data_IF_396143192938
#
_entry.id   IF_396143192938
#
_cell.length_a   1.000
_cell.length_b   1.000
_cell.length_c   1.000
_cell.angle_alpha   90.00
_cell.angle_beta   90.00
_cell.angle_gamma   90.00
#
_symmetry.space_group_name_H-M   'P 1'
#
loop_
_entity.id
_entity.type
_entity.pdbx_description
1 polymer ?
#
# COMPACT_ATOMS: atom_id res chain seq x y z
N UNK A 1 -13.74 0.97 -32.25
CA UNK A 1 -13.19 1.87 -33.43
C UNK A 1 -11.70 0.92 -33.85
N UNK A 2 -11.60 1.58 -34.91
CA UNK A 2 -10.35 1.30 -36.02
C UNK A 2 -8.86 1.60 -35.51
N UNK A 3 -8.19 0.59 -35.71
CA UNK A 3 -6.79 0.80 -34.39
C UNK A 3 -6.18 1.67 -35.11
N UNK A 4 -5.20 2.59 -34.77
CA UNK A 4 -4.46 3.82 -35.60
C UNK A 4 -3.08 3.71 -35.17
N UNK A 5 -2.13 3.33 -36.18
CA UNK A 5 -0.87 3.06 -36.10
C UNK A 5 -0.16 4.57 -35.84
N UNK A 6 0.69 4.65 -34.54
CA UNK A 6 1.35 5.59 -34.14
C UNK A 6 2.63 5.07 -32.76
N UNK A 7 3.76 5.74 -32.71
CA UNK A 7 4.52 5.23 -32.18
C UNK A 7 4.02 5.26 -30.60
N UNK A 8 2.93 6.50 -30.20
CA UNK A 8 2.79 6.61 -28.82
C UNK A 8 1.54 5.52 -28.53
N UNK A 9 0.75 5.15 -29.54
CA UNK A 9 -0.12 4.09 -29.44
C UNK A 9 0.30 2.58 -29.19
N UNK A 10 1.22 2.50 -29.57
CA UNK A 10 2.15 1.37 -29.54
C UNK A 10 2.81 1.05 -28.62
N UNK A 11 3.44 2.23 -27.40
CA UNK A 11 3.77 2.47 -26.12
C UNK A 11 2.68 2.08 -25.28
N UNK A 12 1.87 3.15 -25.61
CA UNK A 12 0.46 2.91 -24.91
C UNK A 12 -0.43 1.05 -24.62
N UNK A 13 -0.27 0.50 -25.63
CA UNK A 13 -1.02 -1.06 -26.11
C UNK A 13 -0.37 -1.91 -25.59
N UNK A 14 1.90 -1.65 -25.59
CA UNK A 14 2.69 -2.38 -24.71
C UNK A 14 1.93 -2.10 -23.14
N UNK A 15 2.27 -1.07 -22.60
CA UNK A 15 2.22 -0.21 -21.68
C UNK A 15 0.70 -1.26 -20.81
N UNK A 16 -0.38 -1.24 -21.31
CA UNK A 16 -1.44 -1.53 -21.16
C UNK A 16 -1.64 -3.00 -20.91
N UNK A 17 -1.02 -3.89 -21.93
CA UNK A 17 -1.24 -5.20 -22.03
C UNK A 17 0.06 -6.49 -21.27
N UNK A 18 1.24 -5.90 -20.77
CA UNK A 18 1.76 -6.14 -19.94
C UNK A 18 1.09 -5.69 -18.24
N UNK A 19 0.88 -5.02 -18.05
CA UNK A 19 -0.18 -4.22 -16.70
C UNK A 19 -1.46 -4.95 -16.54
N UNK A 20 -2.12 -5.41 -17.38
CA UNK A 20 -2.96 -6.15 -17.76
C UNK A 20 -2.86 -7.76 -17.55
N UNK A 21 -1.51 -8.35 -18.22
CA UNK A 21 -1.21 -9.96 -18.22
C UNK A 21 -0.50 -10.34 -16.28
N UNK A 22 0.39 -9.36 -16.17
CA UNK A 22 0.62 -9.23 -14.86
C UNK A 22 -0.59 -8.76 -13.70
N UNK A 23 -1.17 -8.74 -13.81
CA UNK A 23 -2.42 -8.51 -12.36
C UNK A 23 -3.54 -9.41 -12.47
N UNK A 24 -3.31 -10.36 -13.79
CA UNK A 24 -4.03 -11.96 -14.05
C UNK A 24 -3.18 -12.83 -13.76
N UNK A 25 -1.65 -12.80 -13.84
CA UNK A 25 -0.72 -13.98 -13.84
C UNK A 25 -1.08 -14.56 -15.00
N UNK A 26 -1.00 -14.20 -16.38
CA UNK A 26 -0.68 -14.52 -17.42
C UNK A 26 0.42 -14.36 -18.06
N UNK A 27 0.98 -15.33 -18.46
CA UNK A 27 2.40 -15.15 -19.58
C UNK A 27 2.30 -14.24 -20.78
N UNK A 28 2.76 -13.27 -20.88
CA UNK A 28 2.41 -11.98 -22.23
C UNK A 28 3.98 -12.72 -23.37
N UNK A 29 4.12 -13.07 -24.60
CA UNK A 29 4.07 -12.91 -25.33
C UNK A 29 4.54 -11.71 -26.50
N UNK A 30 5.20 -10.99 -26.48
CA UNK A 30 5.44 -9.80 -27.20
C UNK A 30 5.45 -9.66 -28.33
N UNK A 31 5.35 -9.40 -29.76
CA UNK A 31 5.83 -9.56 -31.05
C UNK A 31 5.69 -7.90 -31.73
N UNK A 32 6.82 -7.75 -31.80
CA UNK A 32 7.92 -8.19 -31.71
C UNK A 32 9.39 -7.54 -30.89
N UNK A 33 10.15 -7.99 -30.93
CA UNK A 33 12.23 -7.28 -29.86
C UNK A 33 12.24 -6.16 -31.10
N UNK A 34 12.49 -6.97 -32.82
CA UNK A 34 12.85 -5.52 -33.70
C UNK A 34 12.20 -5.77 -34.61
N UNK A 35 12.27 -4.29 -35.42
CA UNK A 35 11.96 -3.83 -36.65
C UNK A 35 11.75 -4.81 -37.65
N UNK A 36 11.31 -5.22 -38.55
CA UNK A 36 11.12 -6.53 -39.21
C UNK A 36 11.33 -5.67 -40.75
N UNK A 37 12.13 -5.29 -41.27
CA UNK A 37 12.20 -4.52 -42.67
C UNK A 37 12.06 -5.23 -43.91
N UNK A 38 12.06 -6.32 -43.44
CA UNK A 38 11.30 -7.39 -44.80
C UNK A 38 10.35 -7.72 -45.27
N UNK A 39 9.33 -6.92 -44.14
CA UNK A 39 7.78 -7.03 -44.35
C UNK A 39 6.85 -5.55 -44.66
N UNK A 40 7.62 -4.79 -45.16
CA UNK A 40 7.50 -2.85 -45.90
C UNK A 40 6.87 -3.99 -46.81
N UNK A 41 5.71 -3.46 -46.93
CA UNK A 41 4.82 -3.23 -47.93
C UNK A 41 3.99 -4.65 -48.37
N UNK A 42 4.57 -5.51 -47.38
CA UNK A 42 3.45 -7.00 -47.22
C UNK A 42 2.50 -6.83 -46.64
N UNK A 43 2.21 -5.75 -46.07
CA UNK A 43 1.04 -5.81 -44.44
C UNK A 43 0.07 -4.31 -44.91
N UNK A 44 -1.44 -4.20 -45.08
CA UNK A 44 -2.44 -3.42 -45.58
C UNK A 44 -1.69 -1.93 -44.33
N UNK A 45 -1.94 -0.67 -44.97
CA UNK A 45 -0.70 0.78 -44.17
C UNK A 45 0.71 0.66 -44.09
N UNK A 46 1.46 -0.35 -44.37
CA UNK A 46 2.97 -1.03 -44.53
C UNK A 46 3.37 -1.06 -43.07
N UNK A 47 2.32 -1.37 -42.01
CA UNK A 47 2.86 -1.35 -40.72
C UNK A 47 3.61 -2.76 -40.35
N UNK A 48 3.93 -3.52 -40.84
CA UNK A 48 4.40 -4.55 -41.00
C UNK A 48 6.14 -4.76 -40.67
N UNK A 49 6.53 -3.92 -41.29
CA UNK A 49 8.07 -3.59 -41.04
C UNK A 49 8.12 -2.73 -39.52
N UNK A 50 7.22 -2.35 -38.34
CA UNK A 50 7.34 -1.14 -37.43
C UNK A 50 6.61 -2.02 -36.28
N UNK A 51 6.48 -3.47 -35.64
CA UNK A 51 6.22 -4.01 -34.48
C UNK A 51 7.39 -4.03 -33.70
N UNK A 52 8.31 -4.20 -33.80
CA UNK A 52 9.78 -4.11 -33.06
C UNK A 52 9.81 -2.97 -31.57
N UNK A 53 9.96 -3.41 -30.55
CA UNK A 53 10.36 -2.57 -29.29
C UNK A 53 11.91 -1.73 -29.86
N UNK A 54 12.47 -2.56 -30.61
CA UNK A 54 13.35 -1.90 -31.46
C UNK A 54 13.46 -1.65 -32.75
N UNK A 55 14.39 -0.81 -32.83
CA UNK A 55 14.55 -0.52 -34.49
C UNK A 55 15.55 -1.68 -34.95
N UNK A 56 15.62 -2.13 -36.93
CA UNK A 56 16.45 -3.36 -37.17
C UNK A 56 17.82 -3.38 -36.69
N UNK A 57 18.15 -2.13 -36.43
CA UNK A 57 19.54 -2.20 -36.23
C UNK A 57 20.25 -2.46 -35.22
N UNK A 58 19.09 -2.55 -34.02
CA UNK A 58 19.41 -2.75 -32.44
C UNK A 58 19.11 -1.27 -31.34
N UNK A 59 18.88 -0.17 -32.07
CA UNK A 59 18.27 0.70 -31.16
C UNK A 59 17.02 1.05 -30.91
N UNK A 60 17.13 1.41 -29.30
CA UNK A 60 15.90 0.98 -28.74
C UNK A 60 14.81 2.51 -29.49
N UNK A 61 13.93 2.13 -30.21
CA UNK A 61 12.43 3.22 -30.23
C UNK A 61 12.29 4.19 -29.00
N UNK A 62 12.14 5.39 -29.35
CA UNK A 62 12.29 6.57 -28.21
C UNK A 62 10.70 6.40 -27.45
N UNK A 63 9.86 5.80 -28.22
CA UNK A 63 8.62 6.21 -27.51
C UNK A 63 8.82 4.54 -26.96
N UNK A 64 9.45 3.71 -27.12
CA UNK A 64 9.68 2.14 -26.27
C UNK A 64 10.80 2.37 -25.14
N UNK A 65 11.39 3.42 -25.08
CA UNK A 65 12.93 3.89 -24.05
C UNK A 65 12.20 4.00 -22.70
N UNK A 66 10.43 4.33 -22.78
CA UNK A 66 10.53 4.51 -21.18
C UNK A 66 9.91 3.20 -20.72
N UNK A 67 9.06 2.15 -21.33
CA UNK A 67 9.09 1.04 -21.11
C UNK A 67 10.72 -0.06 -20.60
N UNK A 68 11.77 0.92 -20.68
CA UNK A 68 12.95 -0.05 -20.29
C UNK A 68 13.97 0.92 -19.39
N UNK A 69 13.61 2.27 -19.64
CA UNK A 69 13.71 3.38 -18.70
C UNK A 69 13.30 3.28 -16.99
N UNK A 70 13.13 1.72 -16.78
CA UNK A 70 12.94 1.85 -15.20
C UNK A 70 12.79 3.04 -14.62
N UNK A 71 11.69 3.05 -13.52
CA UNK A 71 11.63 4.88 -12.39
C UNK A 71 12.37 4.08 -11.37
N UNK A 72 12.96 5.46 -10.59
CA UNK A 72 13.40 4.86 -9.65
C UNK A 72 12.74 5.51 -8.66
N UNK A 73 13.12 4.75 -7.20
CA UNK A 73 12.98 5.34 -5.89
C UNK A 73 13.52 6.48 -5.83
N UNK A 74 12.68 7.71 -4.93
CA UNK A 74 12.99 9.33 -4.54
C UNK A 74 12.43 8.85 -3.21
N UNK A 75 13.37 9.38 -2.16
CA UNK A 75 13.32 8.80 -0.39
C UNK A 75 13.47 9.55 0.16
N UNK A 76 13.28 10.62 0.67
CA UNK A 76 13.71 12.15 1.32
C UNK A 76 13.02 11.82 2.93
N UNK A 77 13.69 12.33 3.80
CA UNK A 77 13.79 12.37 5.29
C UNK A 77 13.28 13.61 5.68
N UNK A 78 12.57 14.37 5.62
CA UNK A 78 12.36 15.54 5.87
C UNK A 78 11.20 16.24 7.43
N UNK A 79 12.09 16.07 8.50
CA UNK A 79 11.67 16.40 10.00
C UNK A 79 11.06 14.87 10.19
N UNK A 80 11.68 14.13 9.84
CA UNK A 80 10.87 12.75 10.70
C UNK A 80 9.41 12.34 9.70
N UNK A 81 9.13 12.92 8.93
CA UNK A 81 8.74 12.17 7.80
C UNK A 81 9.21 11.87 6.63
N UNK A 82 9.22 10.29 6.63
CA UNK A 82 9.92 9.79 5.26
C UNK A 82 8.84 10.04 3.87
N UNK A 83 9.37 10.50 3.07
CA UNK A 83 8.50 11.06 2.05
C UNK A 83 9.10 9.91 0.61
N UNK A 84 8.04 8.69 0.34
CA UNK A 84 8.47 7.82 -0.54
C UNK A 84 7.81 8.11 -2.26
N UNK A 85 8.29 8.46 -2.60
CA UNK A 85 7.80 8.85 -4.18
C UNK A 85 8.44 8.16 -5.19
N UNK A 86 8.22 7.69 -6.52
CA UNK A 86 8.59 6.71 -7.65
C UNK A 86 8.56 7.14 -8.88
N UNK A 87 8.92 7.29 -9.40
CA UNK A 87 9.06 8.23 -11.01
C UNK A 87 10.57 7.99 -11.75
N UNK A 88 10.49 8.78 -12.71
CA UNK A 88 11.61 9.22 -13.63
C UNK A 88 11.52 10.40 -14.43
N UNK A 89 12.84 10.93 -14.92
CA UNK A 89 12.30 12.60 -15.43
C UNK A 89 11.88 13.60 -14.93
N UNK A 90 12.17 13.81 -13.93
CA UNK A 90 11.62 14.69 -12.83
C UNK A 90 10.47 14.55 -12.25
N UNK A 91 9.40 13.76 -12.59
CA UNK A 91 8.01 13.66 -12.21
C UNK A 91 8.31 12.09 -11.36
N UNK A 92 7.92 12.48 -10.15
CA UNK A 92 8.01 11.93 -8.77
C UNK A 92 6.88 11.81 -7.91
N UNK A 93 5.61 11.13 -7.91
CA UNK A 93 4.90 11.46 -7.17
C UNK A 93 5.13 10.44 -6.07
N UNK A 94 4.27 11.47 -5.17
CA UNK A 94 4.64 10.55 -3.25
C UNK A 94 3.85 9.30 -3.53
N UNK A 95 4.07 8.07 -3.65
CA UNK A 95 3.37 6.97 -3.00
C UNK A 95 3.03 6.39 -1.30
N UNK A 96 3.81 7.23 -0.37
CA UNK A 96 3.67 6.80 1.33
C UNK A 96 4.44 7.82 1.37
N UNK A 97 4.27 7.71 2.73
CA UNK A 97 4.95 8.44 4.00
C UNK A 97 5.02 7.67 5.12
N UNK A 98 5.84 7.37 5.98
CA UNK A 98 6.12 7.16 7.55
C UNK A 98 6.51 8.36 8.19
N UNK A 99 5.49 8.52 9.39
CA UNK A 99 5.64 9.47 10.27
C UNK A 99 6.44 8.97 11.55
N UNK A 100 7.44 9.09 11.69
CA UNK A 100 8.60 8.38 12.14
C UNK A 100 8.39 8.43 13.95
N UNK A 101 7.66 9.64 14.06
CA UNK A 101 7.39 10.30 15.78
C UNK A 101 6.08 9.11 16.24
N UNK A 102 5.67 8.65 15.27
CA UNK A 102 4.28 8.01 15.83
C UNK A 102 4.21 6.70 15.24
N UNK A 103 5.20 6.16 14.22
CA UNK A 103 5.45 4.87 13.33
C UNK A 103 4.29 4.81 12.88
N UNK A 104 3.40 6.27 12.13
CA UNK A 104 2.00 5.86 11.20
C UNK A 104 2.89 5.62 9.80
N UNK A 105 2.65 4.76 9.16
CA UNK A 105 2.74 4.73 7.37
C UNK A 105 1.36 4.38 6.76
N UNK A 106 1.69 5.89 5.96
CA UNK A 106 0.74 5.76 4.97
C UNK A 106 0.68 6.13 3.43
N UNK A 107 0.11 5.10 2.76
CA UNK A 107 0.17 5.13 1.22
C UNK A 107 -1.05 5.36 0.71
N UNK A 108 -0.81 6.27 -0.63
CA UNK A 108 -1.76 6.23 -1.10
C UNK A 108 -1.90 6.04 -2.82
N UNK A 109 -2.41 6.33 -3.63
CA UNK A 109 -2.33 5.68 -5.18
C UNK A 109 -2.09 6.67 -6.26
N UNK A 110 -1.67 7.78 -6.22
CA UNK A 110 -1.71 9.09 -6.70
C UNK A 110 -3.01 10.04 -6.59
N UNK A 111 -3.53 9.97 -5.01
CA UNK A 111 -4.85 10.45 -4.82
C UNK A 111 -4.48 11.30 -3.21
N UNK A 112 -5.37 11.31 -2.49
CA UNK A 112 -5.42 12.06 -1.31
C UNK A 112 -4.60 11.04 -0.10
N UNK A 113 -4.22 11.31 1.15
CA UNK A 113 -4.04 10.81 2.08
C UNK A 113 -5.13 10.10 2.73
N UNK A 114 -4.91 8.98 3.43
CA UNK A 114 -6.16 8.86 4.39
C UNK A 114 -6.04 7.83 5.64
N UNK A 115 -6.06 6.64 5.79
CA UNK A 115 -5.78 5.32 6.75
C UNK A 115 -4.41 5.45 6.76
N UNK A 116 -4.14 5.32 7.89
CA UNK A 116 -2.94 4.49 8.01
C UNK A 116 -2.28 3.46 8.99
N UNK A 117 -1.37 2.43 9.06
CA UNK A 117 -1.35 1.38 9.20
C UNK A 117 -0.26 1.69 10.44
N UNK A 118 -0.26 1.24 11.40
CA UNK A 118 0.40 1.76 12.34
C UNK A 118 1.80 0.76 12.74
N UNK A 119 2.90 0.84 12.21
CA UNK A 119 3.85 -0.21 12.45
C UNK A 119 4.22 -0.67 13.67
N UNK A 120 4.10 0.12 14.91
CA UNK A 120 4.43 -0.37 16.00
C UNK A 120 3.53 -1.07 16.93
N UNK A 121 3.90 -2.24 17.71
CA UNK A 121 2.22 -3.38 18.29
C UNK A 121 1.91 -1.88 18.84
N UNK A 122 0.48 -2.08 19.36
CA UNK A 122 -0.10 -1.43 20.46
C UNK A 122 -0.68 -2.51 21.66
N UNK A 123 -0.98 -2.44 22.72
CA UNK A 123 -1.43 -3.19 23.75
C UNK A 123 -1.74 -2.68 24.73
N UNK A 124 -2.52 -3.40 25.94
CA UNK A 124 -3.34 -2.47 27.18
C UNK A 124 -2.48 -3.35 28.45
N UNK A 125 -2.02 -2.19 28.97
CA UNK A 125 -0.82 -2.88 29.71
C UNK A 125 -1.69 -2.09 31.61
N UNK A 126 -1.90 -2.43 32.49
CA UNK A 126 -2.36 -1.43 33.74
C UNK A 126 -3.62 -0.98 33.20
N UNK A 127 -4.74 -1.26 32.46
CA UNK A 127 -5.98 -0.17 32.00
C UNK A 127 -5.46 0.65 30.68
N UNK A 128 -3.89 1.17 30.37
CA UNK A 128 -3.87 1.99 29.51
C UNK A 128 -3.19 1.40 28.16
N UNK A 129 -3.58 1.80 27.16
CA UNK A 129 -3.27 1.69 25.96
C UNK A 129 -2.08 2.60 25.44
N UNK A 130 -1.67 1.28 25.10
CA UNK A 130 -0.04 2.18 24.39
C UNK A 130 0.30 1.68 23.06
N UNK A 131 0.11 2.61 22.14
CA UNK A 131 -0.09 2.77 20.81
C UNK A 131 0.83 3.94 20.22
N UNK A 132 1.68 3.78 19.29
CA UNK A 132 2.41 4.88 18.64
C UNK A 132 3.74 4.95 18.88
N UNK A 133 5.11 5.17 18.21
CA UNK A 133 6.14 5.29 19.62
C UNK A 133 7.26 5.63 18.07
N UNK A 134 8.12 6.31 18.74
CA UNK A 134 9.00 7.32 17.94
C UNK A 134 10.44 6.03 17.57
N UNK A 135 10.29 5.61 16.13
CA UNK A 135 10.74 4.95 15.40
C UNK A 135 12.46 5.34 14.84
N UNK A 136 13.45 4.49 14.92
CA UNK A 136 14.49 4.94 14.03
C UNK A 136 14.32 4.23 12.55
N UNK A 137 15.19 4.70 11.79
CA UNK A 137 14.83 3.92 10.52
C UNK A 137 16.47 3.97 9.66
N UNK A 138 16.31 3.57 8.84
CA UNK A 138 17.05 3.59 7.12
C UNK A 138 16.91 2.92 6.18
N UNK A 139 17.22 2.74 5.17
CA UNK A 139 16.59 2.31 3.85
C UNK A 139 17.48 2.35 2.43
N UNK A 140 16.78 0.98 2.32
CA UNK A 140 18.26 0.64 0.57
C UNK A 140 17.17 -0.07 -0.27
N UNK A 141 17.69 0.13 -1.68
CA UNK A 141 17.27 -0.44 -2.58
C UNK A 141 17.78 -1.96 -2.53
N UNK A 142 16.94 -2.78 -2.54
CA UNK A 142 17.35 -4.17 -2.96
C UNK A 142 16.62 -4.80 -4.44
N UNK A 143 17.51 -4.76 -5.51
CA UNK A 143 17.05 -4.88 -6.82
C UNK A 143 16.15 -3.84 -7.39
N UNK A 144 15.12 -4.31 -7.45
CA UNK A 144 13.60 -2.93 -7.65
C UNK A 144 12.72 -2.18 -6.57
N UNK A 145 13.30 -2.73 -5.30
CA UNK A 145 12.51 -2.82 -4.20
C UNK A 145 12.90 -1.55 -3.37
N UNK A 146 11.79 -1.10 -2.57
CA UNK A 146 12.64 0.02 -1.35
C UNK A 146 12.48 -1.37 -0.65
N UNK A 147 13.50 -1.04 0.60
CA UNK A 147 13.69 -1.88 1.68
C UNK A 147 13.96 -0.94 2.69
N UNK A 148 12.77 -0.39 3.77
CA UNK A 148 13.15 0.29 5.05
C UNK A 148 13.10 -0.49 5.80
N UNK A 149 14.35 -0.14 6.78
CA UNK A 149 14.40 -0.85 8.50
C UNK A 149 14.12 0.12 9.29
N UNK A 150 12.69 -0.36 10.39
CA UNK A 150 12.79 0.70 11.58
C UNK A 150 13.01 -0.14 12.80
N UNK A 151 13.26 0.35 13.90
CA UNK A 151 13.20 0.26 15.38
C UNK A 151 13.11 0.92 16.05
N UNK A 152 12.01 -0.12 17.13
CA UNK A 152 11.48 1.17 18.25
C UNK A 152 11.21 0.80 19.48
N UNK A 153 11.03 1.61 20.80
CA UNK A 153 10.78 0.39 22.39
C UNK A 153 9.17 0.85 22.38
N UNK A 154 8.07 0.22 22.24
CA UNK A 154 6.84 1.22 22.88
C UNK A 154 6.90 0.79 24.89
N UNK A 155 6.67 1.30 25.56
CA UNK A 155 6.75 0.66 26.96
C UNK A 155 7.71 -0.28 27.14
N UNK A 156 8.14 -1.20 27.55
CA UNK A 156 9.19 -1.88 28.21
C UNK A 156 9.46 -3.03 26.56
N UNK A 157 8.37 -2.81 25.87
CA UNK A 157 8.64 -3.94 24.50
C UNK A 157 9.31 -3.31 23.14
N UNK A 158 10.67 -3.87 22.87
CA UNK A 158 11.43 -3.70 21.98
C UNK A 158 10.75 -4.17 20.71
N UNK A 159 10.97 -4.03 19.68
CA UNK A 159 10.60 -4.21 17.79
C UNK A 159 11.44 -3.82 17.18
N UNK A 160 11.54 -4.74 16.18
CA UNK A 160 12.01 -3.81 14.62
C UNK A 160 11.62 -4.60 13.62
N UNK A 161 11.69 -4.19 12.33
CA UNK A 161 10.60 -4.74 11.44
C UNK A 161 11.20 -4.10 9.89
N UNK A 162 10.94 -4.63 8.96
CA UNK A 162 10.87 -4.66 7.72
C UNK A 162 9.77 -3.67 6.82
N UNK A 163 9.68 -2.97 6.02
CA UNK A 163 9.02 -2.46 5.11
C UNK A 163 9.52 -2.60 3.37
N UNK A 164 9.02 -3.69 2.87
CA UNK A 164 9.66 -3.88 1.32
C UNK A 164 8.42 -3.39 0.14
N UNK A 165 9.00 -2.31 -0.34
CA UNK A 165 8.13 -1.88 -1.41
C UNK A 165 8.32 -1.85 -2.74
N UNK A 166 7.47 -2.89 -3.31
CA UNK A 166 7.67 -3.09 -4.78
C UNK A 166 7.41 -1.77 -5.80
N UNK A 167 8.02 -1.34 -7.01
CA UNK A 167 7.41 -0.19 -8.06
C UNK A 167 6.10 -0.29 -7.98
N UNK A 168 5.27 0.68 -8.16
CA UNK A 168 3.79 0.63 -8.17
C UNK A 168 3.74 0.35 -9.17
N UNK A 169 2.46 0.09 -9.61
CA UNK A 169 1.48 -0.81 -10.57
C UNK A 169 0.37 -1.11 -10.80
N UNK A 170 -0.11 -0.34 -11.90
CA UNK A 170 -1.59 -0.27 -11.93
C UNK A 170 -2.67 -0.19 -11.47
N UNK A 171 -2.18 1.33 -11.00
CA UNK A 171 -3.05 1.61 -9.99
C UNK A 171 -2.92 0.96 -8.33
N UNK A 172 -2.39 0.11 -8.32
CA UNK A 172 -2.03 -0.68 -6.76
C UNK A 172 -0.93 -0.24 -6.56
N UNK A 173 -0.17 -0.07 -5.16
CA UNK A 173 0.56 -0.03 -4.49
C UNK A 173 0.87 -0.73 -3.44
N UNK A 174 2.41 -1.34 -3.27
CA UNK A 174 1.87 -2.90 -2.06
C UNK A 174 3.14 -2.61 -1.22
N UNK A 175 2.97 -3.04 -0.24
CA UNK A 175 3.89 -3.32 0.47
C UNK A 175 4.14 -4.22 1.81
N UNK A 176 5.38 -5.05 2.00
CA UNK A 176 5.48 -6.50 2.59
C UNK A 176 6.19 -5.79 4.12
N UNK A 177 5.29 -6.05 4.84
CA UNK A 177 5.95 -5.55 6.24
C UNK A 177 5.75 -7.07 7.23
N UNK A 178 7.44 -6.87 8.02
CA UNK A 178 7.57 -7.93 8.92
C UNK A 178 7.70 -7.66 9.97
N UNK A 179 7.93 -8.02 11.24
CA UNK A 179 8.07 -7.18 12.36
C UNK A 179 8.67 -8.45 13.34
N UNK A 180 9.20 -8.12 14.32
CA UNK A 180 9.77 -8.91 15.62
C UNK A 180 9.85 -8.11 17.07
N UNK A 181 9.08 -8.78 17.85
CA UNK A 181 8.99 -8.38 18.93
C UNK A 181 9.07 -9.28 20.15
N UNK A 182 10.15 -9.71 20.14
CA UNK A 182 10.99 -11.34 21.01
C UNK A 182 10.80 -10.50 22.83
N UNK A 183 10.64 -9.34 23.30
CA UNK A 183 10.91 -9.45 24.35
C UNK A 183 9.92 -9.49 25.51
N UNK A 184 8.49 -10.02 24.55
CA UNK A 184 7.76 -10.32 25.31
C UNK A 184 7.01 -8.93 26.14
N UNK A 185 5.87 -8.62 26.86
CA UNK A 185 4.73 -8.00 27.24
C UNK A 185 4.01 -8.47 28.32
N UNK A 186 3.71 -8.34 29.12
CA UNK A 186 2.59 -8.91 30.59
C UNK A 186 1.44 -8.00 29.46
N UNK A 187 0.06 -8.06 29.18
CA UNK A 187 -0.82 -7.78 28.73
C UNK A 187 -2.30 -7.84 29.88
N UNK A 188 -2.68 -6.76 29.29
CA UNK A 188 -4.30 -6.80 30.33
C UNK A 188 -5.47 -8.20 29.56
N UNK A 189 -6.20 -8.84 30.60
CA UNK A 189 -6.50 -9.85 30.19
C UNK A 189 -7.93 -9.23 29.14
N UNK A 190 -7.79 -8.92 28.06
CA UNK A 190 -8.70 -8.04 27.42
C UNK A 190 -9.41 -8.76 25.65
N UNK A 191 -9.98 -10.08 25.79
CA UNK A 191 -10.54 -10.42 24.30
C UNK A 191 -10.44 -9.78 23.35
N UNK A 192 -9.80 -9.86 22.37
CA UNK A 192 -9.56 -9.50 21.04
C UNK A 192 -8.72 -8.08 21.36
N UNK A 193 -8.36 -7.61 22.30
CA UNK A 193 -7.55 -6.21 22.18
C UNK A 193 -6.39 -6.27 22.58
N UNK A 194 -6.25 -7.20 23.41
CA UNK A 194 -5.25 -7.46 24.61
C UNK A 194 -3.96 -6.77 23.78
N UNK A 195 -3.35 -7.31 22.75
CA UNK A 195 -2.32 -6.99 21.73
C UNK A 195 -2.40 -7.29 20.45
N UNK A 196 -2.60 -5.75 19.57
CA UNK A 196 -3.09 -5.16 18.31
C UNK A 196 -2.03 -5.09 17.86
N UNK A 197 -1.91 -6.14 16.98
CA UNK A 197 -0.34 -6.74 16.08
C UNK A 197 -0.16 -5.63 14.70
N UNK A 198 -1.21 -5.85 14.03
CA UNK A 198 -1.52 -5.10 13.03
C UNK A 198 -2.56 -4.15 13.24
N UNK A 199 -2.86 -2.76 12.90
CA UNK A 199 -3.90 -1.52 13.64
C UNK A 199 -3.81 -0.23 12.44
N UNK A 200 -5.14 -0.73 11.51
CA UNK A 200 -4.78 0.80 11.15
C UNK A 200 -6.13 1.91 11.85
N UNK A 201 -5.51 3.23 11.08
CA UNK A 201 -6.21 4.01 12.36
C UNK A 201 -6.29 5.51 11.05
N UNK A 202 -7.95 5.62 11.44
CA UNK A 202 -8.05 6.13 10.05
C UNK A 202 -9.71 7.08 10.75
N UNK A 203 -10.24 8.77 9.91
CA UNK A 203 -11.15 8.96 10.28
C UNK A 203 -12.61 9.09 9.72
N UNK A 204 -13.64 9.17 10.59
CA UNK A 204 -15.21 9.17 10.00
C UNK A 204 -15.20 9.83 11.35
N UNK A 205 -16.04 11.54 10.70
CA UNK A 205 -16.94 11.90 11.97
C UNK A 205 -18.32 12.71 11.00
N UNK A 206 -18.62 11.74 10.60
CA UNK A 206 -20.02 11.35 9.66
C UNK A 206 -20.10 12.32 8.44
N UNK A 207 -21.65 12.41 7.58
CA UNK A 207 -21.53 13.15 6.32
C UNK A 207 -20.83 12.91 5.21
N UNK A 208 -20.49 13.82 4.40
CA UNK A 208 -19.17 13.66 3.80
C UNK A 208 -18.12 14.62 4.28
N UNK A 209 -17.53 13.95 5.38
CA UNK A 209 -16.03 13.91 6.35
C UNK A 209 -15.68 13.03 6.54
N UNK A 210 -14.92 12.03 5.81
CA UNK A 210 -14.34 11.20 6.47
C UNK A 210 -13.07 10.86 5.35
N UNK A 211 -11.90 9.82 5.86
CA UNK A 211 -10.49 9.29 5.29
C UNK A 211 -11.00 7.54 4.82
N UNK A 212 -12.12 7.32 5.55
CA UNK A 212 -12.91 6.24 5.61
C UNK A 212 -14.53 5.96 6.00
N UNK A 213 -14.96 5.16 4.83
CA UNK A 213 -16.43 4.76 4.35
C UNK A 213 -17.06 3.83 5.45
N UNK A 214 -16.49 2.91 5.69
CA UNK A 214 -16.54 1.35 6.39
C UNK A 214 -15.38 0.36 6.13
N UNK A 215 -15.83 -0.30 7.41
CA UNK A 215 -14.70 -1.43 7.39
C UNK A 215 -15.06 -2.63 6.99
N UNK A 216 -14.13 -3.48 6.47
CA UNK A 216 -14.72 -4.96 6.05
C UNK A 216 -13.68 -6.20 6.45
N UNK A 217 -14.21 -7.09 6.53
CA UNK A 217 -13.36 -8.31 6.77
C UNK A 217 -13.92 -9.84 5.84
N UNK A 218 -13.22 -9.79 5.18
CA UNK A 218 -13.25 -10.77 4.21
C UNK A 218 -14.34 -10.33 3.24
N UNK A 219 -15.18 -11.14 2.48
CA UNK A 219 -16.41 -10.36 2.12
C UNK A 219 -17.41 -9.40 2.87
N UNK A 220 -17.66 -9.61 4.59
CA UNK A 220 -18.64 -9.16 4.99
C UNK A 220 -18.01 -7.75 5.26
N UNK A 221 -19.15 -6.49 4.76
CA UNK A 221 -19.17 -4.99 5.55
C UNK A 221 -19.32 -4.72 7.52
N UNK A 222 -18.73 -3.81 7.41
CA UNK A 222 -19.14 -3.26 8.83
C UNK A 222 -19.43 -1.75 9.03
N UNK A 223 -20.22 -1.39 8.99
CA UNK A 223 -20.89 0.25 9.35
C UNK A 223 -20.10 0.91 10.04
N UNK A 224 -19.76 2.08 10.25
CA UNK A 224 -19.17 2.66 11.28
C UNK A 224 -20.41 3.05 12.73
N UNK A 225 -20.49 2.65 13.46
CA UNK A 225 -21.35 3.22 14.40
C UNK A 225 -21.05 4.86 14.99
N UNK A 226 -22.34 5.26 15.14
CA UNK A 226 -21.84 6.70 16.39
C UNK A 226 -20.39 6.71 17.12
N UNK A 227 -20.53 5.47 18.22
CA UNK A 227 -19.44 5.42 19.08
C UNK A 227 -19.72 3.36 19.41
N UNK A 228 -18.12 3.11 19.62
CA UNK A 228 -18.22 1.99 20.09
C UNK A 228 -17.24 0.85 19.03
N UNK A 229 -17.80 -0.21 19.55
CA UNK A 229 -17.31 -1.70 18.63
C UNK A 229 -17.91 -1.46 17.04
N UNK A 230 -17.05 -1.73 16.02
CA UNK A 230 -17.28 -1.91 14.49
C UNK A 230 -17.97 -3.05 14.60
N UNK A 231 -16.57 -3.99 15.31
CA UNK A 231 -16.95 -5.78 15.06
C UNK A 231 -17.48 -6.26 16.46
N UNK A 232 -18.25 -5.90 16.91
CA UNK A 232 -19.14 -6.86 18.66
C UNK A 232 -18.93 -7.78 19.10
N UNK A 233 -18.18 -8.33 17.83
CA UNK A 233 -17.37 -10.07 17.91
C UNK A 233 -16.59 -9.83 17.20
N UNK A 234 -15.46 -10.34 18.13
CA UNK A 234 -13.84 -10.42 17.09
C UNK A 234 -14.06 -11.46 16.24
N UNK A 235 -13.63 -11.51 14.53
CA UNK A 235 -13.83 -12.26 13.48
C UNK A 235 -12.59 -13.13 13.34
N UNK A 236 -12.36 -14.18 13.48
CA UNK A 236 -11.39 -14.56 12.93
C UNK A 236 -11.15 -14.69 11.39
N UNK A 237 -10.14 -14.27 11.15
CA UNK A 237 -9.54 -13.67 9.34
C UNK A 237 -8.12 -13.60 9.14
N UNK A 238 -7.63 -13.43 7.96
CA UNK A 238 -6.66 -12.65 7.60
C UNK A 238 -6.47 -11.57 6.70
N UNK A 239 -7.84 -11.56 6.17
CA UNK A 239 -8.17 -10.29 5.30
C UNK A 239 -9.21 -9.33 5.98
N UNK A 240 -9.05 -8.12 5.83
CA UNK A 240 -9.43 -6.74 6.19
C UNK A 240 -9.24 -5.67 6.29
N UNK A 241 -9.87 -4.81 5.82
CA UNK A 241 -9.59 -3.31 5.87
C UNK A 241 -10.71 -2.18 5.46
N UNK A 242 -10.40 -0.82 5.22
CA UNK A 242 -10.99 0.25 5.86
C UNK A 242 -11.09 0.91 4.22
N UNK A 243 -12.32 0.84 3.61
CA UNK A 243 -12.99 1.44 2.07
C UNK A 243 -12.81 2.68 2.51
N UNK A 244 -11.83 3.06 1.27
CA UNK A 244 -11.69 5.06 1.28
C UNK A 244 -12.78 5.13 -0.05
N UNK A 245 -12.11 6.32 -0.65
CA UNK A 245 -12.99 7.09 -2.10
C UNK A 245 -13.27 8.86 -1.88
N UNK A 246 -14.16 9.30 -2.23
CA UNK A 246 -14.36 10.56 -2.28
C UNK A 246 -15.53 11.09 -1.46
N UNK A 247 -15.22 12.05 -0.93
CA UNK A 247 -16.07 12.88 0.24
C UNK A 247 -15.95 14.32 -0.04
N UNK A 248 -16.55 15.35 0.80
CA UNK A 248 -16.69 16.66 0.11
C UNK A 248 -15.03 17.50 1.38
N UNK A 249 -14.68 16.39 2.14
CA UNK A 249 -13.54 16.25 3.05
C UNK A 249 -12.26 16.48 2.14
N UNK A 250 -13.00 14.63 1.07
CA UNK A 250 -11.49 14.83 0.40
C UNK A 250 -11.46 13.65 -0.94
N UNK A 251 -11.06 14.26 -1.66
CA UNK A 251 -11.03 13.48 -2.81
C UNK A 251 -9.92 12.38 -2.85
N UNK A 252 -10.32 11.23 -3.44
CA UNK A 252 -9.37 9.98 -3.57
C UNK A 252 -8.78 9.54 -2.62
N UNK A 253 -9.28 9.41 -1.22
CA UNK A 253 -8.86 9.17 -0.28
C UNK A 253 -8.42 6.85 -0.47
N UNK A 254 -7.36 7.17 -0.50
CA UNK A 254 -7.27 5.15 -0.51
C UNK A 254 -7.85 4.31 0.64
N UNK A 255 -8.39 3.23 -0.35
CA UNK A 255 -8.77 1.91 0.32
C UNK A 255 -7.62 0.96 1.19
N UNK A 256 -7.78 0.71 1.76
CA UNK A 256 -6.28 -0.04 2.36
C UNK A 256 -6.90 -1.40 2.37
N UNK A 257 -6.21 -2.50 2.24
CA UNK A 257 -6.55 -3.89 2.30
C UNK A 257 -5.45 -4.45 2.97
N UNK A 258 -5.44 -5.09 4.15
CA UNK A 258 -4.47 -5.93 4.85
C UNK A 258 -5.30 -7.53 4.09
N UNK A 259 -3.49 -8.31 4.24
CA UNK A 259 -3.41 -9.83 3.89
C UNK A 259 -2.44 -10.45 4.96
N UNK A 260 -2.81 -10.76 6.37
CA UNK A 260 -1.83 -11.52 7.12
C UNK A 260 -1.41 -12.60 6.99
N UNK A 261 0.15 -13.13 6.99
CA UNK A 261 0.38 -14.19 6.64
C UNK A 261 -0.34 -15.51 7.81
N UNK A 262 -0.96 -15.19 8.68
CA UNK A 262 -1.73 -16.36 9.85
C UNK A 262 -3.05 -15.12 9.93
N UNK A 263 -3.89 -16.30 10.42
CA UNK A 263 -5.20 -15.44 10.92
C UNK A 263 -4.88 -14.67 12.40
N UNK A 264 -5.72 -13.67 12.47
CA UNK A 264 -6.22 -12.92 13.68
C UNK A 264 -7.52 -12.87 14.48
N UNK A 265 -7.39 -12.56 14.99
CA UNK A 265 -8.80 -11.83 15.87
C UNK A 265 -9.14 -10.82 15.68
N UNK A 266 -10.02 -10.12 14.62
CA UNK A 266 -10.41 -8.65 13.64
C UNK A 266 -11.42 -8.16 14.62
N UNK A 267 -11.01 -7.03 15.15
CA UNK A 267 -12.25 -6.29 15.81
C UNK A 267 -11.20 -4.44 15.13
N UNK A 268 -12.56 -3.83 15.86
CA UNK A 268 -12.35 -2.45 15.63
C UNK A 268 -13.15 -1.67 16.53
N UNK A 269 -12.89 -0.42 16.85
CA UNK A 269 -13.54 0.43 17.41
C UNK A 269 -13.86 2.15 17.03
N UNK A 270 -14.95 2.24 17.13
CA UNK A 270 -15.17 4.21 16.90
C UNK A 270 -15.07 5.23 17.75
N UNK A 271 -14.37 5.89 18.55
CA UNK A 271 -14.45 6.65 19.24
C UNK A 271 -15.25 8.15 18.35
N UNK A 272 -16.28 8.53 19.34
CA UNK A 272 -16.92 9.91 18.56
C UNK A 272 -16.08 10.85 18.56
N UNK A 273 -16.23 11.94 17.42
CA UNK A 273 -15.64 12.51 17.97
C UNK A 273 -16.05 13.27 16.44
N UNK A 274 -16.30 15.26 16.48
CA UNK A 274 -15.82 15.89 15.68
C UNK A 274 -15.11 16.46 14.97
N UNK A 275 -13.61 16.53 15.39
CA UNK A 275 -12.61 16.95 14.67
C UNK A 275 -11.76 16.38 13.64
N UNK A 276 -11.31 16.77 12.51
CA UNK A 276 -11.49 16.40 11.10
C UNK A 276 -10.07 15.40 11.54
N UNK A 277 -9.35 16.41 12.44
CA UNK A 277 -7.70 15.78 12.62
C UNK A 277 -7.90 14.66 13.47
N UNK A 278 -8.62 13.87 13.89
CA UNK A 278 -8.56 13.11 15.06
C UNK A 278 -9.10 11.73 14.35
N UNK A 279 -8.11 11.17 14.25
CA UNK A 279 -8.18 9.55 13.31
C UNK A 279 -8.90 8.79 14.74
N UNK A 280 -10.17 8.53 14.83
CA UNK A 280 -11.42 8.45 15.38
C UNK A 280 -11.73 6.52 15.45
N UNK A 281 -11.22 6.05 14.16
CA UNK A 281 -11.35 5.13 14.11
C UNK A 281 -10.41 3.96 14.20
N UNK A 282 -9.86 2.68 14.99
CA UNK A 282 -9.19 1.65 14.83
C UNK A 282 -9.51 0.82 14.49
N UNK A 283 -9.40 0.04 13.63
CA UNK A 283 -9.32 -1.73 12.95
C UNK A 283 -7.93 -2.47 13.32
N UNK A 284 -8.18 -3.31 13.68
CA UNK A 284 -6.86 -4.46 14.07
C UNK A 284 -7.09 -5.62 13.73
N UNK A 285 -5.73 -6.29 14.14
CA UNK A 285 -5.62 -8.01 14.54
C UNK A 285 -5.06 -7.72 15.62
N UNK A 286 -5.62 -8.71 16.52
CA UNK A 286 -5.12 -9.03 17.62
C UNK A 286 -5.09 -10.31 18.86
N UNK A 287 -3.64 -10.62 19.72
CA UNK A 287 -4.31 -11.79 20.44
C UNK A 287 -4.53 -11.57 21.52
N UNK A 288 -4.51 -12.49 22.66
CA UNK A 288 -5.03 -12.23 23.81
C UNK A 288 -3.23 -12.35 24.35
N UNK A 289 -2.56 -12.54 24.30
CA UNK A 289 -0.57 -12.12 25.00
C UNK A 289 0.16 -11.50 23.44
N UNK A 290 1.05 -10.96 23.88
CA UNK A 290 2.19 -10.50 23.31
C UNK A 290 2.59 -11.67 22.31
N UNK A 291 2.81 -11.03 21.28
CA UNK A 291 3.40 -11.85 19.71
C UNK A 291 4.16 -11.54 19.85
N UNK A 292 5.09 -12.80 19.54
CA UNK A 292 6.70 -12.63 19.13
C UNK A 292 7.22 -12.10 17.59
N UNK A 293 6.13 -12.48 16.84
CA UNK A 293 6.86 -11.45 15.54
C UNK A 293 5.12 -11.75 14.32
N UNK A 294 5.48 -11.09 13.36
CA UNK A 294 4.04 -11.24 12.58
C UNK A 294 4.47 -10.56 10.90
N UNK A 295 4.07 -10.98 10.46
CA UNK A 295 4.00 -10.75 9.42
C UNK A 295 2.99 -9.91 7.83
N UNK A 296 2.57 -9.29 7.58
CA UNK A 296 1.34 -9.13 5.94
C UNK A 296 1.71 -8.27 5.11
N UNK A 297 0.70 -8.23 4.08
CA UNK A 297 1.06 -7.41 2.98
C UNK A 297 -0.05 -6.45 3.50
N UNK A 298 0.36 -4.98 3.17
CA UNK A 298 -0.77 -3.60 2.44
C UNK A 298 -0.52 -3.15 1.36
N UNK A 299 -1.95 -3.34 1.02
CA UNK A 299 -2.16 -2.79 -0.15
C UNK A 299 -3.04 -1.40 -0.32
N UNK A 300 -2.46 -0.41 -0.91
CA UNK A 300 -3.26 0.64 -1.20
C UNK A 300 -4.12 0.41 -3.04
N UNK A 301 -5.08 1.06 -2.78
CA UNK A 301 -5.82 1.41 -4.16
C UNK A 301 -6.69 2.21 -4.30
N UNK A 302 -7.41 2.51 -5.43
CA UNK A 302 -8.59 3.63 -5.49
C UNK A 302 -9.68 3.22 -4.36
#
# INVERSE_FOLDING_TARGET
GEAMPSAENAAFYLKNLISWSRANGIDAYIFSAFDEKWKDGTELNSVGSHWGMFYSDGTIKPSMAEFFKGGGWGVNDKNGIIEIAYGSNGNYPQYAALHTASSYFRMNCGGGWGTSAILAPSFWKGGTLYQGTKISHSWKIEKENLVIHFNGRIETLDFSGTITIAPPSSGLFTARIEVSAPGGVSVDNRPGEAFQYIKLSSMNIGGSSWDSQYAYIGAQIYRFPENGWIVSAAVKSRNFGLKGGSSSWKANAPTIDILSDEEGMITGWLTKSSNPNDDNIGLWAADDRARPSWSYTITARP
#
